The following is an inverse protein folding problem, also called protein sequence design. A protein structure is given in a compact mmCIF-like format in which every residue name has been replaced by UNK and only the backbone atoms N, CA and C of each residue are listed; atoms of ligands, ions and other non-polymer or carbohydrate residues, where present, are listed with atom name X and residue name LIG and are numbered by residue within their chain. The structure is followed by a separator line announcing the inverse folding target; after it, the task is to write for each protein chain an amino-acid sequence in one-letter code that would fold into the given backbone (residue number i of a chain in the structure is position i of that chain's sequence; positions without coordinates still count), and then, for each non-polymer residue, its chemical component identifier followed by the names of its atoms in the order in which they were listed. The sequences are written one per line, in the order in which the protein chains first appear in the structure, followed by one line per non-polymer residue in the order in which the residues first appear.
data_IF_150094872321
#
_entry.id   IF_150094872321
#
_cell.length_a   1.000
_cell.length_b   1.000
_cell.length_c   1.000
_cell.angle_alpha   90.00
_cell.angle_beta   90.00
_cell.angle_gamma   90.00
#
_symmetry.space_group_name_H-M   'P 1'
#
loop_
_entity.id
_entity.type
_entity.pdbx_description
1 polymer ?
#
# COMPACT_ATOMS: atom_id res chain seq x y z
N UNK A 1 47.93 16.28 48.83
CA UNK A 1 47.78 17.32 47.81
C UNK A 1 47.65 16.53 46.74
N UNK A 2 49.00 15.43 46.00
CA UNK A 2 48.99 14.70 45.23
C UNK A 2 48.54 13.77 44.94
N UNK A 3 47.92 13.25 46.08
CA UNK A 3 46.56 12.00 46.33
C UNK A 3 45.25 12.53 45.46
N UNK A 4 44.89 13.36 45.43
CA UNK A 4 43.59 14.05 45.16
C UNK A 4 43.67 14.34 43.55
N UNK A 5 45.16 14.75 42.61
CA UNK A 5 45.34 14.76 41.57
C UNK A 5 45.40 13.48 41.18
N UNK A 6 45.99 12.70 41.19
CA UNK A 6 46.48 10.83 40.76
C UNK A 6 44.65 10.77 40.56
N UNK A 7 43.75 11.09 41.64
CA UNK A 7 42.28 10.49 41.47
C UNK A 7 41.77 11.47 40.35
N UNK A 8 42.31 12.25 40.12
CA UNK A 8 41.13 13.24 39.04
C UNK A 8 41.41 12.58 37.48
N UNK A 9 43.05 12.77 37.57
CA UNK A 9 43.67 12.09 36.12
C UNK A 9 42.55 10.98 35.76
N UNK A 10 42.73 9.97 36.79
CA UNK A 10 42.15 8.48 36.52
C UNK A 10 41.12 8.67 36.43
N UNK A 11 40.04 9.49 36.57
CA UNK A 11 38.59 9.55 36.30
C UNK A 11 38.34 10.72 35.09
N UNK A 12 39.55 11.24 34.41
CA UNK A 12 39.44 12.20 33.27
C UNK A 12 39.78 10.90 32.13
N UNK A 13 40.68 10.39 32.58
CA UNK A 13 41.31 8.74 31.38
C UNK A 13 40.06 7.94 31.37
N UNK A 14 39.16 7.97 32.26
CA UNK A 14 37.98 6.99 32.41
C UNK A 14 36.96 7.62 31.51
N UNK A 15 36.84 9.19 31.78
CA UNK A 15 35.89 9.90 31.08
C UNK A 15 35.91 9.64 29.51
N UNK A 16 37.22 9.55 28.90
CA UNK A 16 37.78 10.06 27.86
C UNK A 16 37.43 8.85 27.16
N UNK A 17 38.19 7.44 27.77
CA UNK A 17 37.81 6.01 27.03
C UNK A 17 36.17 5.75 27.24
N UNK A 18 35.22 6.22 28.01
CA UNK A 18 33.89 5.88 27.81
C UNK A 18 33.48 6.51 26.59
N UNK A 19 33.91 7.90 26.46
CA UNK A 19 33.42 8.79 25.19
C UNK A 19 34.01 7.89 23.70
N UNK A 20 35.16 7.91 23.74
CA UNK A 20 35.46 6.99 22.83
C UNK A 20 34.45 5.55 22.38
N UNK A 21 34.60 4.45 23.57
CA UNK A 21 33.63 3.57 23.27
C UNK A 21 32.23 4.16 22.91
N UNK A 22 31.68 5.12 23.23
CA UNK A 22 30.62 5.52 22.70
C UNK A 22 30.51 6.07 21.58
N UNK A 23 31.81 6.85 21.07
CA UNK A 23 31.52 7.20 19.53
C UNK A 23 31.96 6.65 18.46
N UNK A 24 32.55 5.41 18.76
CA UNK A 24 33.01 3.91 18.30
C UNK A 24 31.76 3.40 17.69
N UNK A 25 30.48 3.16 18.61
CA UNK A 25 29.61 2.46 18.80
C UNK A 25 28.24 3.38 18.36
N UNK A 26 28.47 4.56 17.89
CA UNK A 26 27.54 5.36 17.11
C UNK A 26 27.94 4.81 15.86
N UNK A 27 29.48 5.29 15.63
CA UNK A 27 29.61 5.09 14.50
C UNK A 27 29.55 3.82 13.52
N UNK A 28 29.87 2.57 13.95
CA UNK A 28 29.33 1.68 14.02
C UNK A 28 27.93 1.28 13.71
N UNK A 29 26.74 2.10 14.43
CA UNK A 29 25.56 1.98 14.31
C UNK A 29 25.03 2.38 13.16
N UNK A 30 25.90 4.06 12.86
CA UNK A 30 25.99 4.77 11.63
C UNK A 30 25.81 4.04 10.25
N UNK A 31 26.84 3.06 10.61
CA UNK A 31 27.13 2.37 9.18
C UNK A 31 26.09 1.42 9.01
N UNK A 32 25.89 1.14 9.80
CA UNK A 32 24.76 -0.13 9.79
C UNK A 32 23.21 0.39 9.10
N UNK A 33 23.01 1.52 9.75
CA UNK A 33 21.93 2.65 9.01
C UNK A 33 21.93 2.79 7.54
N UNK A 34 23.00 3.35 7.22
CA UNK A 34 23.44 3.35 5.55
C UNK A 34 23.52 2.22 4.47
N UNK A 35 23.95 1.05 5.20
CA UNK A 35 23.70 -0.55 4.55
C UNK A 35 22.18 -0.83 4.76
N UNK A 36 21.02 -0.37 5.47
CA UNK A 36 19.90 -0.54 5.56
C UNK A 36 18.61 0.75 4.54
N UNK A 37 19.52 1.69 4.54
CA UNK A 37 19.39 2.67 3.84
C UNK A 37 18.86 2.04 2.63
N UNK A 38 20.17 1.53 1.82
CA UNK A 38 20.65 0.96 0.51
C UNK A 38 20.01 0.14 0.20
N UNK A 39 19.55 -1.22 0.80
CA UNK A 39 18.72 -2.10 0.79
C UNK A 39 17.48 -1.62 0.70
N UNK A 40 16.59 -0.78 1.74
CA UNK A 40 15.43 -0.53 1.52
C UNK A 40 15.39 0.54 0.16
N UNK A 41 16.08 0.67 0.30
CA UNK A 41 15.63 1.74 -1.36
C UNK A 41 16.07 1.21 -2.65
N UNK A 42 16.51 -0.40 -2.43
CA UNK A 42 16.84 -1.28 -3.66
C UNK A 42 15.32 -2.43 -3.43
N UNK A 43 15.04 -2.33 -2.23
CA UNK A 43 13.41 -3.10 -2.36
C UNK A 43 12.41 -1.74 -2.71
N UNK A 44 12.55 -0.93 -2.59
CA UNK A 44 10.99 0.31 -3.27
C UNK A 44 11.22 0.35 -4.72
N UNK A 45 12.55 -0.37 -5.40
CA UNK A 45 12.20 0.06 -6.69
C UNK A 45 11.78 -1.09 -7.49
N UNK A 46 12.23 -2.20 -6.90
CA UNK A 46 11.62 -3.76 -7.03
C UNK A 46 10.47 -3.86 -7.46
N UNK A 47 9.77 -2.98 -5.99
CA UNK A 47 8.14 -3.49 -5.40
C UNK A 47 7.60 -2.26 -6.06
N UNK A 48 8.06 -1.17 -7.16
CA UNK A 48 7.44 -0.57 -7.90
C UNK A 48 7.04 -0.76 -8.83
N UNK A 49 8.14 -1.70 -8.97
CA UNK A 49 8.28 -2.22 -11.16
C UNK A 49 7.27 -3.33 -10.98
N UNK A 50 6.87 -4.28 -9.45
CA UNK A 50 6.29 -5.26 -9.48
C UNK A 50 4.74 -4.40 -9.77
N UNK A 51 4.27 -3.45 -8.74
CA UNK A 51 3.00 -2.25 -8.69
C UNK A 51 2.48 -2.38 -10.44
N UNK A 52 3.73 -1.48 -11.40
CA UNK A 52 3.68 -1.56 -12.67
C UNK A 52 2.79 -3.03 -13.29
N UNK A 53 3.20 -3.90 -12.95
CA UNK A 53 2.85 -5.52 -13.67
C UNK A 53 1.61 -5.89 -13.37
N UNK A 54 1.47 -5.20 -11.86
CA UNK A 54 0.01 -5.54 -11.54
C UNK A 54 -1.01 -4.54 -11.79
N UNK A 55 -0.54 -3.68 -12.09
CA UNK A 55 -1.45 -2.38 -12.36
C UNK A 55 -1.72 -2.69 -14.30
N UNK A 56 -0.78 -3.32 -15.05
CA UNK A 56 -1.31 -3.26 -16.26
C UNK A 56 -2.03 -4.45 -16.52
N UNK A 57 -2.03 -5.69 -15.62
CA UNK A 57 -2.75 -7.13 -15.32
C UNK A 57 -4.12 -6.69 -14.98
N UNK A 58 -4.08 -5.51 -14.12
CA UNK A 58 -5.54 -5.14 -13.48
C UNK A 58 -6.60 -4.97 -15.11
N UNK A 59 -5.99 -3.55 -15.36
CA UNK A 59 -6.74 -2.87 -17.31
C UNK A 59 -6.68 -4.19 -17.55
N UNK A 60 -5.72 -5.31 -18.36
CA UNK A 60 -6.69 -6.16 -19.15
C UNK A 60 -7.55 -7.04 -18.87
N UNK A 61 -7.51 -6.97 -17.28
CA UNK A 61 -9.07 -7.84 -16.59
C UNK A 61 -10.18 -6.68 -16.57
N UNK A 62 -10.00 -5.75 -16.61
CA UNK A 62 -11.05 -4.79 -17.33
C UNK A 62 -11.97 -4.62 -18.53
N UNK A 63 -11.19 -5.29 -19.08
CA UNK A 63 -11.36 -4.74 -20.71
C UNK A 63 -13.00 -5.77 -21.12
N UNK A 64 -13.14 -6.80 -19.90
CA UNK A 64 -14.15 -8.04 -20.48
C UNK A 64 -15.56 -7.72 -19.69
N UNK A 65 -15.68 -6.22 -19.00
CA UNK A 65 -17.15 -5.77 -18.42
C UNK A 65 -16.82 -4.55 -18.41
N UNK A 66 -16.92 -3.57 -19.45
CA UNK A 66 -16.29 -2.20 -19.15
C UNK A 66 -17.63 -1.23 -18.14
N UNK A 67 -18.76 -1.85 -17.77
CA UNK A 67 -19.33 -1.21 -17.10
C UNK A 67 -20.62 -1.94 -16.19
N UNK A 68 -21.64 -1.79 -15.05
CA UNK A 68 -22.82 -2.54 -14.97
C UNK A 68 -23.74 -1.38 -15.16
N UNK A 69 -24.88 -2.02 -15.47
CA UNK A 69 -26.33 -1.33 -15.67
C UNK A 69 -27.23 -1.64 -14.42
N UNK A 70 -27.50 -0.92 -13.78
CA UNK A 70 -28.46 -0.71 -12.71
C UNK A 70 -30.18 0.16 -13.20
N UNK A 71 -31.05 -0.97 -11.96
CA UNK A 71 -32.40 -0.42 -12.66
C UNK A 71 -32.21 0.50 -11.01
N UNK A 72 -32.92 1.49 -11.05
CA UNK A 72 -33.36 2.35 -9.49
C UNK A 72 -34.80 1.64 -9.10
N UNK A 73 -35.55 1.27 -10.26
CA UNK A 73 -37.01 0.66 -9.89
C UNK A 73 -36.91 -1.10 -8.84
N UNK A 74 -36.08 -2.07 -9.69
CA UNK A 74 -35.69 -2.94 -9.28
C UNK A 74 -34.67 -3.18 -8.16
N UNK A 75 -33.71 -1.93 -8.26
CA UNK A 75 -32.74 -1.95 -6.99
C UNK A 75 -31.75 -3.28 -7.62
N UNK A 76 -31.87 -3.52 -9.11
CA UNK A 76 -31.18 -5.10 -9.36
C UNK A 76 -29.74 -4.59 -10.82
N UNK A 77 -28.75 -4.74 -9.98
CA UNK A 77 -27.37 -4.71 -11.35
C UNK A 77 -27.61 -5.77 -12.36
N UNK A 78 -26.83 -5.38 -13.61
CA UNK A 78 -26.67 -6.29 -14.71
C UNK A 78 -25.31 -5.87 -15.60
N UNK A 79 -24.29 -7.27 -16.33
CA UNK A 79 -24.14 -7.23 -17.47
C UNK A 79 -24.54 -6.53 -18.40
N UNK A 80 -23.54 -5.80 -19.41
CA UNK A 80 -24.46 -4.60 -20.99
C UNK A 80 -25.03 -6.15 -21.62
N UNK A 81 -24.25 -7.36 -21.79
CA UNK A 81 -25.18 -8.36 -22.62
C UNK A 81 -25.95 -8.82 -21.85
N UNK A 82 -26.48 -8.29 -20.34
CA UNK A 82 -27.88 -9.17 -20.18
C UNK A 82 -29.10 -8.82 -20.56
N UNK A 83 -29.98 -9.78 -20.91
CA UNK A 83 -31.63 -9.54 -21.74
C UNK A 83 -32.41 -8.11 -20.88
N UNK A 84 -32.27 -8.32 -19.35
CA UNK A 84 -32.78 -7.55 -18.58
C UNK A 84 -32.70 -6.40 -18.41
N UNK A 85 -30.91 -6.06 -18.82
CA UNK A 85 -30.24 -4.70 -18.90
C UNK A 85 -30.70 -3.93 -20.19
N UNK A 86 -30.78 -4.79 -21.00
CA UNK A 86 -31.75 -4.31 -22.62
C UNK A 86 -32.89 -3.51 -22.36
N UNK A 87 -33.61 -3.96 -21.40
CA UNK A 87 -35.23 -3.85 -20.98
C UNK A 87 -35.40 -2.64 -19.90
N UNK A 88 -34.16 -2.28 -19.44
CA UNK A 88 -34.55 -1.20 -18.43
C UNK A 88 -34.84 -0.17 -18.91
N UNK A 89 -35.60 0.72 -18.17
CA UNK A 89 -36.64 2.02 -18.88
C UNK A 89 -35.12 3.15 -18.86
N UNK A 90 -34.75 3.81 -19.72
CA UNK A 90 -33.88 5.14 -20.04
C UNK A 90 -34.04 6.06 -18.85
N UNK A 91 -35.54 6.54 -18.21
CA UNK A 91 -35.16 7.20 -16.85
C UNK A 91 -34.65 6.38 -15.20
N UNK A 92 -34.89 4.79 -15.42
CA UNK A 92 -34.25 4.15 -14.34
C UNK A 92 -33.10 3.86 -14.20
N UNK A 93 -32.42 3.67 -15.64
CA UNK A 93 -31.44 3.36 -15.96
C UNK A 93 -29.44 4.12 -15.17
N UNK A 94 -29.14 3.18 -14.38
CA UNK A 94 -27.87 3.62 -13.99
C UNK A 94 -26.15 3.21 -14.42
N UNK A 95 -25.45 3.77 -14.27
CA UNK A 95 -24.44 3.14 -14.87
C UNK A 95 -23.04 2.91 -13.36
N UNK A 96 -22.84 1.52 -13.03
CA UNK A 96 -21.26 1.51 -12.17
C UNK A 96 -20.73 0.96 -12.98
N UNK A 97 -19.29 1.47 -12.52
CA UNK A 97 -17.82 0.85 -13.48
C UNK A 97 -17.52 -0.27 -12.35
N UNK A 98 -17.72 -0.36 -11.42
CA UNK A 98 -17.39 -1.91 -10.80
C UNK A 98 -18.62 -2.54 -10.03
N UNK A 99 -18.52 -3.74 -9.72
CA UNK A 99 -19.18 -4.90 -9.19
C UNK A 99 -19.69 -4.34 -7.14
N UNK A 100 -18.57 -3.88 -7.28
CA UNK A 100 -18.34 -3.06 -5.76
C UNK A 100 -19.17 -2.11 -5.45
N UNK A 101 -19.04 -0.78 -6.19
CA UNK A 101 -19.59 0.41 -6.16
C UNK A 101 -21.36 -0.15 -6.56
N UNK A 102 -21.81 -0.83 -7.30
CA UNK A 102 -23.27 -1.23 -6.98
C UNK A 102 -23.72 -2.11 -5.96
N UNK A 103 -22.75 -2.60 -5.86
CA UNK A 103 -23.12 -3.57 -4.17
C UNK A 103 -23.06 -2.31 -3.11
N UNK A 104 -21.98 -1.41 -2.93
CA UNK A 104 -21.93 -0.27 -1.94
C UNK A 104 -23.17 0.51 -1.80
N UNK A 105 -23.93 0.57 -3.16
CA UNK A 105 -24.91 1.20 -3.26
C UNK A 105 -26.50 0.87 -2.88
N UNK A 106 -26.10 -0.53 -2.64
CA UNK A 106 -27.12 -0.98 -2.03
C UNK A 106 -28.03 -1.98 -3.30
N UNK A 107 -27.33 -2.56 -4.31
CA UNK A 107 -27.97 -2.81 -5.50
C UNK A 107 -27.42 -4.15 -5.68
N UNK A 108 -28.31 -5.23 -5.89
CA UNK A 108 -28.41 -7.20 -5.88
C UNK A 108 -27.58 -7.31 -7.11
N UNK A 109 -27.07 -8.22 -7.39
CA UNK A 109 -26.85 -8.99 -8.37
C UNK A 109 -28.12 -9.48 -9.37
N UNK A 110 -28.10 -9.23 -10.13
CA UNK A 110 -29.11 -10.12 -11.22
C UNK A 110 -28.31 -11.79 -11.58
N UNK A 111 -29.08 -12.20 -11.83
CA UNK A 111 -29.01 -14.18 -12.23
C UNK A 111 -28.09 -14.25 -12.96
N UNK A 112 -27.86 -12.90 -13.87
CA UNK A 112 -26.96 -13.02 -15.30
C UNK A 112 -25.47 -12.81 -14.41
N UNK A 113 -25.15 -12.33 -12.58
CA UNK A 113 -23.93 -12.39 -12.66
C UNK A 113 -23.53 -13.33 -11.47
N UNK A 114 -24.23 -14.32 -11.35
CA UNK A 114 -24.66 -16.07 -10.55
C UNK A 114 -23.93 -16.81 -11.69
N UNK A 115 -22.73 -16.43 -11.95
CA UNK A 115 -22.12 -17.90 -12.69
C UNK A 115 -20.56 -18.26 -12.03
#
# INVERSE_FOLDING_TARGET
MAEQIVILERKVKKSFQLAREDITSLGNSISKLYEQIEKLSAEQQTLAEQLKAVKDMKQQKAQKTTYFLGSTETKKFHVPDCVFAKNIKKGSKILFPTKNKAISKGYAPCVCLKR
#
